data_IF_720889603984
#
_entry.id   IF_720889603984
#
_cell.length_a   1.000
_cell.length_b   1.000
_cell.length_c   1.000
_cell.angle_alpha   90.00
_cell.angle_beta   90.00
_cell.angle_gamma   90.00
#
_symmetry.space_group_name_H-M   'P 1'
#
loop_
_entity.id
_entity.type
_entity.pdbx_description
1 polymer ?
#
# COMPACT_ATOMS: atom_id res chain seq x y z
N UNK A 1 14.18 -7.06 -4.01
CA UNK A 1 12.74 -6.47 -3.59
C UNK A 1 12.68 -5.82 -2.26
N UNK A 2 12.35 -4.63 -2.46
CA UNK A 2 12.28 -3.35 -1.49
C UNK A 2 10.67 -3.74 -0.51
N UNK A 3 10.86 -3.53 0.35
CA UNK A 3 9.48 -3.30 1.05
C UNK A 3 9.47 -1.70 1.75
N UNK A 4 8.86 -0.84 1.24
CA UNK A 4 8.57 0.69 0.80
C UNK A 4 7.64 1.23 2.52
N UNK A 5 8.26 2.17 3.00
CA UNK A 5 7.61 2.73 3.92
C UNK A 5 8.03 3.46 4.83
N UNK A 6 6.99 4.33 5.03
CA UNK A 6 7.17 6.24 5.57
C UNK A 6 7.93 6.33 7.13
N UNK A 7 8.70 7.13 6.92
CA UNK A 7 9.20 7.02 8.66
C UNK A 7 8.69 7.05 9.86
N UNK A 8 8.32 6.34 10.66
CA UNK A 8 7.52 6.27 11.76
C UNK A 8 8.01 5.06 12.70
N UNK A 9 7.92 4.99 13.93
CA UNK A 9 8.90 3.89 14.68
C UNK A 9 7.39 2.36 14.85
N UNK A 10 6.54 3.30 14.60
CA UNK A 10 5.20 1.72 14.68
C UNK A 10 5.06 0.97 13.53
N UNK A 11 5.38 1.77 11.93
CA UNK A 11 5.70 1.55 10.41
C UNK A 11 6.66 0.73 10.51
N UNK A 12 8.40 1.08 11.21
CA UNK A 12 9.46 0.36 10.95
C UNK A 12 9.24 -0.60 12.28
N UNK A 13 8.39 -1.00 13.25
CA UNK A 13 8.50 -2.18 13.55
C UNK A 13 7.57 -3.26 13.15
N UNK A 14 6.50 -2.96 12.39
CA UNK A 14 5.66 -3.51 11.72
C UNK A 14 6.43 -3.99 10.63
N UNK A 15 7.39 -3.34 9.51
CA UNK A 15 8.36 -3.70 8.30
C UNK A 15 9.41 -4.94 9.14
N UNK A 16 9.66 -4.46 9.84
CA UNK A 16 10.84 -5.53 10.09
C UNK A 16 9.75 -6.88 10.49
N UNK A 17 9.33 -6.72 11.28
CA UNK A 17 8.20 -8.13 11.45
C UNK A 17 7.52 -9.00 10.25
N UNK A 18 7.37 -8.29 8.96
CA UNK A 18 7.15 -8.82 7.76
C UNK A 18 7.90 -9.03 7.32
N UNK A 19 9.71 -8.18 7.11
CA UNK A 19 10.36 -9.03 6.98
C UNK A 19 11.00 -10.29 7.15
N UNK A 20 11.01 -10.67 8.56
CA UNK A 20 11.28 -11.43 9.44
C UNK A 20 10.50 -12.95 8.72
N UNK A 21 9.03 -12.58 8.79
CA UNK A 21 8.04 -13.43 8.73
C UNK A 21 8.02 -14.23 7.36
N UNK A 22 8.53 -13.01 6.23
CA UNK A 22 8.15 -13.59 4.88
C UNK A 22 9.64 -14.35 4.59
N UNK A 23 10.70 -14.06 5.39
CA UNK A 23 12.07 -14.77 5.45
C UNK A 23 11.77 -16.13 5.99
N UNK A 24 10.99 -16.05 7.45
CA UNK A 24 11.12 -17.65 7.80
C UNK A 24 9.74 -18.46 7.08
N UNK A 25 8.80 -17.83 6.81
CA UNK A 25 7.63 -18.85 6.44
C UNK A 25 7.37 -19.22 5.18
N UNK A 26 7.93 -18.21 3.78
CA UNK A 26 8.53 -18.38 2.36
C UNK A 26 9.33 -17.89 2.08
N UNK A 27 10.57 -17.73 2.58
CA UNK A 27 12.29 -18.63 2.39
C UNK A 27 12.49 -16.48 1.57
N UNK A 28 11.32 -15.91 1.78
CA UNK A 28 11.26 -14.67 0.57
C UNK A 28 12.46 -13.35 1.50
N UNK A 29 12.84 -12.82 1.07
CA UNK A 29 14.12 -11.86 1.37
C UNK A 29 13.99 -10.68 0.95
N UNK A 30 13.58 -9.43 1.80
CA UNK A 30 12.94 -8.00 1.12
C UNK A 30 14.31 -7.00 2.03
N UNK A 31 14.27 -6.23 1.60
CA UNK A 31 15.34 -4.62 1.84
C UNK A 31 14.23 -4.12 2.53
N UNK A 32 14.24 -3.11 3.88
CA UNK A 32 13.41 -2.29 4.50
C UNK A 32 14.09 -0.73 3.87
N UNK A 33 13.21 -0.78 2.80
CA UNK A 33 13.69 0.92 1.93
C UNK A 33 12.46 2.12 2.95
N UNK A 34 13.02 2.93 4.14
CA UNK A 34 12.66 3.79 4.59
C UNK A 34 12.87 5.46 4.18
N UNK A 35 11.50 6.16 3.51
CA UNK A 35 11.74 7.58 3.47
C UNK A 35 11.05 8.22 4.21
N UNK A 36 11.31 9.89 4.42
CA UNK A 36 10.07 10.67 4.18
C UNK A 36 8.84 10.40 3.83
N UNK A 37 7.74 11.25 4.75
CA UNK A 37 6.28 11.18 4.04
C UNK A 37 6.38 11.56 3.30
N UNK A 38 6.84 12.91 2.00
CA UNK A 38 6.46 13.22 1.04
C UNK A 38 7.31 12.80 -0.14
N UNK A 39 8.53 12.23 0.07
CA UNK A 39 9.27 11.56 -0.68
C UNK A 39 8.35 9.98 -0.68
N UNK A 40 7.70 9.60 0.21
CA UNK A 40 7.15 7.93 0.47
C UNK A 40 6.44 8.54 -0.55
N UNK A 41 5.52 9.19 -0.40
CA UNK A 41 4.08 9.28 -1.21
C UNK A 41 4.31 9.57 -2.64
N UNK A 42 5.06 10.47 -2.88
CA UNK A 42 5.45 10.57 -4.29
C UNK A 42 6.00 9.26 -5.24
N UNK A 43 6.77 8.10 -4.12
CA UNK A 43 7.53 7.05 -4.48
C UNK A 43 5.83 6.07 -4.89
N UNK A 44 5.31 6.36 -4.16
CA UNK A 44 3.89 5.55 -3.92
C UNK A 44 3.04 5.72 -5.39
N UNK A 45 2.61 6.96 -5.50
CA UNK A 45 1.95 7.64 -6.63
C UNK A 45 2.32 7.15 -7.73
N UNK A 46 3.98 7.39 -8.04
CA UNK A 46 4.39 7.37 -9.26
C UNK A 46 4.87 5.70 -9.50
N UNK A 47 4.50 4.82 -8.93
CA UNK A 47 4.24 3.63 -8.95
C UNK A 47 6.16 3.16 -8.83
N UNK A 48 6.93 3.83 -8.06
CA UNK A 48 8.25 3.11 -7.77
C UNK A 48 8.54 2.57 -6.54
N UNK A 49 7.83 1.78 -6.52
CA UNK A 49 8.00 0.54 -5.65
C UNK A 49 7.60 -1.21 -6.18
N UNK A 50 7.91 -1.55 -5.16
CA UNK A 50 7.45 -2.88 -5.58
C UNK A 50 6.69 -3.39 -4.38
N UNK A 51 7.06 -3.05 -3.12
CA UNK A 51 6.01 -3.28 -1.76
C UNK A 51 5.80 -2.16 -1.28
N UNK A 52 4.58 -1.31 -0.50
CA UNK A 52 4.41 -0.41 -0.29
C UNK A 52 3.55 -0.18 0.72
N UNK A 53 3.92 0.30 2.25
CA UNK A 53 3.23 0.04 3.23
C UNK A 53 2.03 1.28 2.76
N UNK A 54 0.65 1.17 3.13
CA UNK A 54 -0.04 2.13 2.72
C UNK A 54 -1.32 1.81 3.87
N UNK A 55 -2.08 2.96 4.16
CA UNK A 55 -3.18 2.88 4.84
C UNK A 55 -4.38 4.06 4.52
N UNK A 56 -5.72 3.69 4.42
CA UNK A 56 -6.49 4.94 4.13
C UNK A 56 -6.93 5.20 5.64
N UNK A 57 -7.69 6.43 5.29
CA UNK A 57 -8.15 6.73 6.67
C UNK A 57 -9.83 6.88 6.14
N UNK A 58 -11.20 6.77 5.90
CA UNK A 58 -12.33 6.73 5.92
C UNK A 58 -13.16 8.56 6.10
N UNK A 59 -13.38 9.08 4.96
CA UNK A 59 -13.68 10.44 4.80
C UNK A 59 -14.77 10.30 5.38
N UNK A 60 -15.98 9.53 4.93
CA UNK A 60 -16.98 9.62 5.69
C UNK A 60 -17.77 8.41 5.96
N UNK A 61 -18.54 8.13 6.92
CA UNK A 61 -19.48 7.28 7.34
C UNK A 61 -20.05 6.20 6.40
N UNK A 62 -19.01 5.52 5.26
CA UNK A 62 -19.91 4.61 4.79
C UNK A 62 -18.67 3.60 3.93
N UNK A 63 -19.01 2.87 3.69
CA UNK A 63 -17.64 1.42 3.38
C UNK A 63 -17.74 1.86 1.87
N UNK A 64 -18.04 2.81 0.91
CA UNK A 64 -18.18 2.93 -0.08
C UNK A 64 -16.63 3.84 -0.41
N UNK A 65 -16.43 4.40 0.73
CA UNK A 65 -15.30 5.54 0.40
C UNK A 65 -13.76 4.75 0.51
N UNK A 66 -14.07 3.04 1.00
CA UNK A 66 -12.61 2.42 1.02
C UNK A 66 -12.60 1.19 -0.52
N UNK A 67 -14.06 0.59 -0.71
CA UNK A 67 -14.06 0.21 -1.95
C UNK A 67 -13.67 0.76 -3.16
N UNK A 68 -14.16 2.13 -3.51
CA UNK A 68 -13.81 2.80 -4.37
C UNK A 68 -13.01 3.44 -4.59
N UNK A 69 -11.34 3.51 -3.81
CA UNK A 69 -10.08 3.14 -4.21
C UNK A 69 -9.35 2.01 -5.38
N UNK A 70 -10.35 1.05 -5.15
CA UNK A 70 -10.15 0.06 -6.08
C UNK A 70 -10.31 0.08 -7.85
N UNK A 71 -11.93 0.99 -7.74
CA UNK A 71 -12.63 0.97 -8.73
C UNK A 71 -12.21 1.16 -10.17
N UNK A 72 -11.24 1.98 -10.42
CA UNK A 72 -10.29 2.16 -11.42
C UNK A 72 -9.11 2.17 -11.46
N UNK A 73 -8.26 1.69 -12.16
CA UNK A 73 -6.98 1.25 -11.90
C UNK A 73 -6.10 2.69 -11.89
N UNK A 74 -7.00 3.79 -12.60
CA UNK A 74 -6.23 5.02 -12.83
C UNK A 74 -6.75 6.43 -11.83
N UNK A 75 -7.22 5.29 -10.55
CA UNK A 75 -8.07 6.55 -9.58
C UNK A 75 -7.02 7.23 -8.81
N UNK A 76 -7.02 8.28 -8.68
CA UNK A 76 -6.06 9.35 -8.36
C UNK A 76 -6.11 8.67 -6.81
N UNK A 77 -6.36 8.19 -5.82
CA UNK A 77 -5.75 7.00 -4.80
C UNK A 77 -5.57 6.06 -5.03
N UNK A 78 -5.92 4.86 -6.30
CA UNK A 78 -5.38 4.02 -6.26
C UNK A 78 -4.15 3.26 -6.83
N UNK A 79 -3.01 3.36 -6.01
CA UNK A 79 -1.37 3.36 -6.00
C UNK A 79 -1.33 1.92 -6.53
N UNK A 80 -2.04 1.07 -6.43
CA UNK A 80 -1.97 -0.33 -6.41
C UNK A 80 -2.21 -0.47 -8.02
N UNK A 81 -2.55 0.76 -8.99
CA UNK A 81 -3.11 0.40 -10.43
C UNK A 81 -3.73 -1.17 -10.39
N UNK A 82 -4.65 -1.59 -9.51
CA UNK A 82 -5.59 -3.20 -9.43
C UNK A 82 -6.87 -2.54 -9.73
N UNK A 83 -7.32 -3.29 -10.82
CA UNK A 83 -8.67 -2.98 -11.54
C UNK A 83 -9.69 -4.28 -11.53
N UNK A 84 -10.80 -4.20 -11.23
CA UNK A 84 -11.36 -5.34 -11.72
C UNK A 84 -13.15 -4.93 -11.91
N UNK A 85 -13.69 -5.85 -12.79
CA UNK A 85 -15.04 -5.38 -13.41
C UNK A 85 -16.14 -5.67 -12.52
N UNK A 86 -16.31 -7.00 -11.78
CA UNK A 86 -16.72 -7.49 -10.52
C UNK A 86 -16.68 -6.41 -9.67
N UNK A 87 -15.72 -5.62 -9.12
CA UNK A 87 -15.16 -4.58 -8.22
C UNK A 87 -16.85 -3.65 -9.14
N UNK A 88 -16.15 -2.79 -9.76
CA UNK A 88 -16.75 -1.89 -10.49
C UNK A 88 -18.06 -2.05 -10.39
N UNK A 89 -18.78 -3.17 -10.61
CA UNK A 89 -20.38 -3.32 -10.72
C UNK A 89 -20.47 -3.33 -8.85
N UNK A 90 -19.78 -3.64 -8.07
CA UNK A 90 -20.51 -3.23 -6.79
C UNK A 90 -20.56 -2.22 -5.92
N UNK A 91 -19.59 -0.87 -6.94
CA UNK A 91 -19.27 0.10 -6.00
C UNK A 91 -20.17 0.99 -7.39
N UNK A 92 -20.85 0.75 -8.24
CA UNK A 92 -21.92 1.37 -9.27
C UNK A 92 -23.41 1.52 -8.90
#
# INVERSE_FOLDING_TARGET
MKLSYNTDEGHQKIAQAIQEMWKKDLGVKVELDNSEWNVYIDKIHSGDYQIGRMGWLGDFNDPVNFLELYKDKDGGNNDTGWESKRVQTIVE
#
